data_IF_598770756958
#
_entry.id   IF_598770756958
#
_cell.length_a   1.000
_cell.length_b   1.000
_cell.length_c   1.000
_cell.angle_alpha   90.00
_cell.angle_beta   90.00
_cell.angle_gamma   90.00
#
_symmetry.space_group_name_H-M   'P 1'
#
loop_
_entity.id
_entity.type
_entity.pdbx_description
1 polymer ?
#
# COMPACT_ATOMS: atom_id res chain seq x y z
N UNK A 1 -1.97 30.49 -1.57
CA UNK A 1 -0.98 29.95 -0.67
C UNK A 1 -0.02 30.67 -0.67
N UNK A 2 0.35 32.38 -0.94
CA UNK A 2 0.36 32.98 -0.53
C UNK A 2 0.55 33.31 1.28
N UNK A 3 -0.84 32.51 1.05
CA UNK A 3 -1.24 32.36 2.91
C UNK A 3 -0.80 31.47 3.69
N UNK A 4 0.41 30.68 2.72
CA UNK A 4 0.96 29.61 3.68
C UNK A 4 2.50 29.31 2.99
N UNK A 5 3.07 30.44 1.87
CA UNK A 5 4.72 29.90 1.74
C UNK A 5 5.03 31.89 2.21
N UNK A 6 5.61 31.99 2.90
CA UNK A 6 6.39 33.12 3.16
C UNK A 6 7.14 33.73 2.45
N UNK A 7 6.88 34.60 2.02
CA UNK A 7 8.53 35.39 1.32
C UNK A 7 9.04 36.32 2.55
N UNK A 8 10.00 36.22 2.36
CA UNK A 8 10.84 36.73 3.87
C UNK A 8 10.26 38.38 3.64
N UNK A 9 9.55 38.81 4.89
CA UNK A 9 9.98 40.40 4.99
C UNK A 9 8.05 40.60 4.68
N UNK A 10 7.63 39.62 4.24
CA UNK A 10 5.81 39.89 3.76
C UNK A 10 4.94 39.85 4.78
N UNK A 11 3.77 40.57 4.62
CA UNK A 11 2.82 40.04 6.61
C UNK A 11 1.80 39.57 5.37
N UNK A 12 1.22 38.34 5.46
CA UNK A 12 0.75 37.80 4.84
C UNK A 12 -0.85 38.24 4.90
N UNK A 13 -2.08 38.15 3.89
CA UNK A 13 -2.98 39.26 3.72
C UNK A 13 -4.33 37.74 4.00
N UNK A 14 -4.34 37.49 4.23
CA UNK A 14 -5.66 36.15 4.61
C UNK A 14 -6.90 36.84 4.18
N UNK A 15 -6.91 36.56 2.47
CA UNK A 15 -7.76 37.58 1.62
C UNK A 15 -8.56 36.46 1.32
N UNK A 16 -8.41 34.86 1.19
CA UNK A 16 -8.87 33.83 0.55
C UNK A 16 -8.90 33.76 -1.04
N UNK A 17 -8.35 35.17 -1.29
CA UNK A 17 -7.89 35.11 -3.10
C UNK A 17 -6.78 34.23 -3.15
N UNK A 18 -6.79 33.65 -4.60
CA UNK A 18 -5.30 32.41 -5.12
C UNK A 18 -4.71 33.34 -6.22
N UNK A 19 -5.61 34.23 -6.54
CA UNK A 19 -4.94 35.30 -7.61
C UNK A 19 -3.51 35.53 -8.05
N UNK A 20 -2.73 35.56 -6.80
CA UNK A 20 -1.44 36.67 -6.75
C UNK A 20 0.05 35.26 -6.19
N UNK A 21 -0.49 34.29 -6.16
CA UNK A 21 -0.02 33.33 -5.45
C UNK A 21 0.62 31.78 -6.49
N UNK A 22 1.77 31.47 -5.99
CA UNK A 22 2.61 30.79 -7.28
C UNK A 22 1.57 29.44 -7.36
N UNK A 23 1.48 29.39 -8.71
CA UNK A 23 0.41 28.53 -9.45
C UNK A 23 1.36 27.07 -9.15
N UNK A 24 0.33 26.16 -9.23
CA UNK A 24 0.55 24.39 -9.49
C UNK A 24 0.30 24.07 -10.23
N UNK A 25 1.48 23.57 -11.33
CA UNK A 25 0.99 22.90 -12.91
C UNK A 25 0.80 21.24 -12.14
N UNK A 26 -0.07 20.90 -12.24
CA UNK A 26 -0.30 19.27 -12.77
C UNK A 26 0.29 19.16 -13.83
N UNK A 27 1.22 17.50 -13.10
CA UNK A 27 2.36 17.12 -14.33
C UNK A 27 3.93 17.80 -14.19
N UNK A 28 3.99 18.66 -13.66
CA UNK A 28 5.51 19.24 -12.65
C UNK A 28 6.25 18.55 -11.86
N UNK A 29 5.74 17.68 -11.39
CA UNK A 29 6.48 16.66 -10.32
C UNK A 29 6.60 17.49 -9.28
N UNK A 30 5.62 18.94 -9.18
CA UNK A 30 6.28 19.74 -7.52
C UNK A 30 4.26 19.79 -7.12
N UNK A 31 3.42 19.09 -7.09
CA UNK A 31 2.18 18.59 -6.72
C UNK A 31 1.87 18.72 -5.03
N UNK A 32 2.76 19.20 -4.84
CA UNK A 32 3.16 18.58 -2.77
C UNK A 32 1.83 19.58 -2.80
N UNK A 33 1.61 19.62 -1.47
CA UNK A 33 0.92 20.81 -0.69
C UNK A 33 1.57 20.44 0.24
N UNK A 34 2.67 21.03 0.77
CA UNK A 34 3.52 20.87 1.84
C UNK A 34 4.00 22.38 2.32
N UNK A 35 4.00 22.15 3.96
CA UNK A 35 4.78 23.54 4.13
C UNK A 35 5.59 23.14 5.67
N UNK A 36 7.06 24.15 5.48
CA UNK A 36 7.84 24.42 6.22
C UNK A 36 7.55 25.66 6.97
N UNK A 37 7.36 25.59 8.41
CA UNK A 37 7.04 26.55 9.36
C UNK A 37 7.88 27.06 9.85
N UNK A 38 9.27 26.28 9.74
CA UNK A 38 9.91 26.73 11.00
C UNK A 38 11.40 27.02 9.83
N UNK A 39 11.52 27.33 8.41
CA UNK A 39 12.46 27.30 7.68
C UNK A 39 13.79 26.21 8.30
N UNK A 40 13.41 25.19 8.35
CA UNK A 40 14.62 24.27 8.90
C UNK A 40 14.57 23.23 7.87
N UNK A 41 14.21 23.54 6.61
CA UNK A 41 14.30 22.76 5.10
C UNK A 41 13.47 21.21 5.33
N UNK A 42 12.73 20.89 6.50
CA UNK A 42 12.14 19.82 6.53
C UNK A 42 10.35 20.68 6.84
N UNK A 43 9.91 19.86 5.88
CA UNK A 43 8.15 20.65 5.78
C UNK A 43 7.47 20.10 7.41
N UNK A 44 6.82 20.41 7.50
CA UNK A 44 6.34 20.25 9.17
C UNK A 44 4.39 20.02 8.60
N UNK A 45 3.97 20.34 7.62
CA UNK A 45 2.39 20.01 7.39
C UNK A 45 2.25 19.82 5.86
N UNK A 46 1.44 18.83 5.89
CA UNK A 46 1.02 18.62 4.12
C UNK A 46 -0.40 18.43 4.25
N UNK A 47 -0.98 19.13 3.43
CA UNK A 47 -2.42 19.17 2.67
C UNK A 47 -2.67 17.62 1.97
N UNK A 48 -1.85 17.21 1.69
CA UNK A 48 -1.67 16.01 0.44
C UNK A 48 -0.97 16.61 -0.52
N UNK A 49 -1.57 15.62 -2.03
CA UNK A 49 -0.86 16.37 -3.53
C UNK A 49 -2.37 16.61 -4.52
N UNK A 50 -1.90 17.41 -5.06
CA UNK A 50 -3.25 18.19 -6.16
C UNK A 50 -2.99 17.69 -7.28
N UNK A 51 -4.35 17.05 -7.98
CA UNK A 51 -4.05 16.43 -9.19
C UNK A 51 -4.82 14.52 -9.19
N UNK A 52 -5.31 14.66 -8.17
CA UNK A 52 -5.29 13.44 -7.68
C UNK A 52 -7.48 13.08 -8.68
N UNK A 53 -7.19 12.11 -9.16
CA UNK A 53 -8.69 11.68 -10.44
C UNK A 53 -9.73 11.10 -8.89
N UNK A 54 -10.86 11.62 -8.97
CA UNK A 54 -11.93 10.65 -8.19
C UNK A 54 -13.17 10.50 -8.51
N UNK A 55 -13.42 9.22 -8.16
CA UNK A 55 -14.45 8.47 -9.10
C UNK A 55 -15.51 9.11 -8.50
N UNK A 56 -16.72 9.58 -9.36
CA UNK A 56 -17.90 10.11 -8.90
C UNK A 56 -19.26 8.97 -8.70
N UNK A 57 -18.52 8.61 -7.80
CA UNK A 57 -19.10 7.11 -7.00
C UNK A 57 -20.98 7.41 -7.06
N UNK A 58 -21.27 8.34 -6.54
CA UNK A 58 -22.64 8.80 -6.47
C UNK A 58 -23.36 10.14 -7.53
N UNK A 59 -22.49 10.06 -8.67
CA UNK A 59 -22.73 11.12 -9.61
C UNK A 59 -23.18 12.60 -9.23
N UNK A 60 -22.62 12.97 -8.29
CA UNK A 60 -22.98 14.65 -7.63
C UNK A 60 -22.22 15.53 -8.55
N UNK A 61 -21.68 15.08 -9.52
CA UNK A 61 -20.88 16.12 -10.57
C UNK A 61 -21.14 15.43 -11.86
N UNK A 62 -21.37 14.13 -11.92
CA UNK A 62 -21.47 13.77 -13.60
C UNK A 62 -23.04 14.19 -13.45
N UNK A 63 -23.85 13.60 -12.77
CA UNK A 63 -25.52 13.24 -12.86
C UNK A 63 -25.63 11.77 -13.56
N UNK A 64 -24.21 10.76 -13.65
CA UNK A 64 -24.83 9.03 -14.31
C UNK A 64 -24.72 8.60 -13.64
N UNK A 65 -24.47 8.31 -12.29
CA UNK A 65 -24.12 7.48 -11.54
C UNK A 65 -25.11 6.63 -11.23
N UNK A 66 -24.70 5.07 -10.85
CA UNK A 66 -25.58 4.11 -10.72
C UNK A 66 -24.67 3.44 -9.73
N UNK A 67 -25.29 2.79 -8.72
CA UNK A 67 -24.67 1.76 -7.60
C UNK A 67 -25.58 0.52 -7.55
N UNK A 68 -24.31 -0.47 -7.16
CA UNK A 68 -24.91 -1.88 -6.85
C UNK A 68 -24.59 -1.84 -5.32
N UNK A 69 -25.20 -2.76 -5.14
CA UNK A 69 -25.19 -2.77 -3.32
C UNK A 69 -23.99 -4.12 -3.40
N UNK A 70 -23.39 -4.83 -4.33
CA UNK A 70 -22.33 -5.88 -4.24
C UNK A 70 -21.23 -4.96 -4.49
N UNK A 71 -21.02 -4.55 -5.72
CA UNK A 71 -19.71 -4.23 -7.10
C UNK A 71 -19.37 -2.62 -6.99
N UNK A 72 -20.29 -2.04 -5.79
CA UNK A 72 -20.34 -0.45 -5.75
C UNK A 72 -20.48 0.07 -7.37
N UNK A 73 -19.85 1.77 -7.85
CA UNK A 73 -20.14 2.30 -8.77
C UNK A 73 -20.16 1.45 -10.08
N UNK A 74 -21.29 1.22 -10.72
CA UNK A 74 -21.41 0.32 -11.59
C UNK A 74 -21.12 1.19 -13.51
N UNK A 75 -21.73 2.69 -13.01
CA UNK A 75 -21.04 3.64 -14.27
C UNK A 75 -20.80 4.87 -13.68
N UNK A 76 -19.90 5.19 -12.53
CA UNK A 76 -19.26 6.08 -12.02
C UNK A 76 -17.97 6.71 -13.01
N UNK A 77 -18.31 7.94 -13.40
CA UNK A 77 -17.62 8.68 -13.84
C UNK A 77 -16.34 8.83 -13.06
N UNK A 78 -15.12 8.55 -13.71
CA UNK A 78 -13.79 8.66 -13.16
C UNK A 78 -13.33 10.33 -13.76
N UNK A 79 -13.52 11.52 -12.89
CA UNK A 79 -12.90 12.59 -13.11
C UNK A 79 -11.81 13.25 -13.30
N UNK A 80 -11.65 14.06 -14.16
CA UNK A 80 -9.69 14.61 -14.46
C UNK A 80 -9.63 15.21 -13.37
N UNK A 81 -8.20 15.46 -13.24
CA UNK A 81 -7.83 16.07 -12.24
C UNK A 81 -7.89 17.13 -11.78
N UNK A 82 -8.44 18.20 -12.40
CA UNK A 82 -9.00 19.34 -12.43
C UNK A 82 -10.07 19.92 -13.82
N UNK A 83 -10.94 20.11 -13.31
CA UNK A 83 -12.02 20.52 -14.37
C UNK A 83 -11.45 21.56 -15.17
N UNK A 84 -12.06 21.89 -16.71
CA UNK A 84 -11.28 22.90 -17.50
C UNK A 84 -12.16 23.95 -17.01
N UNK A 85 -13.16 24.19 -16.62
CA UNK A 85 -14.22 25.48 -16.28
C UNK A 85 -13.88 25.87 -14.84
N UNK A 86 -13.07 25.17 -14.42
CA UNK A 86 -12.51 25.48 -13.23
C UNK A 86 -13.36 25.21 -12.01
N UNK A 87 -14.48 24.36 -11.59
CA UNK A 87 -15.36 24.23 -11.34
C UNK A 87 -14.63 22.82 -10.12
N UNK A 88 -13.99 22.43 -10.19
CA UNK A 88 -13.22 21.82 -9.17
C UNK A 88 -11.81 20.94 -9.71
N UNK A 89 -11.00 20.40 -8.16
CA UNK A 89 -9.61 20.18 -8.62
C UNK A 89 -9.92 18.85 -7.68
N UNK A 90 -9.18 17.90 -8.07
CA UNK A 90 -8.74 16.87 -7.23
C UNK A 90 -7.21 16.64 -5.78
N UNK A 91 -7.78 16.62 -4.98
CA UNK A 91 -6.88 16.39 -3.75
C UNK A 91 -6.66 15.18 -3.13
N UNK A 92 -5.48 14.26 -3.21
CA UNK A 92 -4.77 12.92 -2.61
C UNK A 92 -4.75 13.14 -0.95
N UNK A 93 -5.29 13.05 0.17
CA UNK A 93 -4.17 13.03 1.26
C UNK A 93 -4.74 11.27 2.27
N UNK A 94 -3.69 11.41 2.63
CA UNK A 94 -3.29 10.19 4.09
C UNK A 94 -3.64 10.69 5.37
N UNK A 95 -4.86 11.42 6.01
CA UNK A 95 -5.19 11.62 6.97
C UNK A 95 -4.79 11.01 8.38
N UNK A 96 -4.80 9.45 8.06
CA UNK A 96 -4.42 8.54 9.07
C UNK A 96 -3.03 8.30 9.30
N UNK A 97 -2.30 7.94 7.60
CA UNK A 97 -0.86 7.65 7.74
C UNK A 97 -0.42 6.00 7.41
N UNK A 98 -1.73 4.99 7.72
CA UNK A 98 -1.76 4.35 7.23
C UNK A 98 -0.94 3.90 5.47
N UNK A 99 -1.57 4.49 4.59
CA UNK A 99 -1.00 4.48 3.56
C UNK A 99 0.58 4.73 3.06
N UNK A 100 0.76 5.88 3.76
CA UNK A 100 1.84 6.29 4.04
C UNK A 100 3.35 5.45 4.28
N UNK A 101 2.47 5.30 5.28
CA UNK A 101 3.46 4.19 6.14
C UNK A 101 3.61 2.86 5.08
N UNK A 102 2.76 2.04 4.89
CA UNK A 102 2.64 1.08 4.05
C UNK A 102 3.33 1.46 2.34
N UNK A 103 3.23 3.13 1.45
CA UNK A 103 4.04 3.53 0.68
C UNK A 103 5.38 3.14 0.64
N UNK A 104 5.77 3.93 2.37
CA UNK A 104 7.42 4.15 2.89
C UNK A 104 7.85 3.05 2.80
N UNK A 105 7.05 1.86 3.33
CA UNK A 105 7.80 0.73 3.65
C UNK A 105 8.42 0.03 1.84
N UNK A 106 7.92 0.71 1.28
CA UNK A 106 8.13 -0.11 -0.81
C UNK A 106 8.79 0.76 -1.18
N UNK A 107 9.05 1.96 -1.04
CA UNK A 107 9.24 3.12 -2.29
C UNK A 107 10.35 4.18 -0.95
N UNK A 108 10.84 4.25 0.46
CA UNK A 108 11.45 4.77 0.84
C UNK A 108 12.74 5.42 0.32
N UNK A 109 13.18 6.81 -0.09
CA UNK A 109 14.36 6.60 -0.89
C UNK A 109 15.27 6.97 0.42
N UNK A 110 15.00 6.74 1.87
CA UNK A 110 16.07 7.18 3.25
C UNK A 110 16.66 8.21 2.80
N UNK A 111 16.23 9.47 2.46
CA UNK A 111 17.15 10.82 2.45
C UNK A 111 17.20 11.07 3.68
N UNK A 112 16.37 11.45 4.39
CA UNK A 112 15.90 11.97 6.15
C UNK A 112 16.59 10.71 6.81
N UNK A 113 17.17 11.70 7.88
CA UNK A 113 17.85 11.01 9.20
C UNK A 113 17.31 12.01 10.09
N UNK A 114 16.98 9.86 11.22
CA UNK A 114 16.58 9.92 11.78
C UNK A 114 16.96 9.49 13.94
N UNK A 115 16.68 10.17 14.77
CA UNK A 115 17.44 10.09 16.11
C UNK A 115 16.07 8.30 16.78
N UNK A 116 16.34 7.87 16.09
CA UNK A 116 15.63 6.37 16.76
C UNK A 116 15.94 6.09 17.91
N UNK A 117 17.06 6.07 18.10
CA UNK A 117 17.74 5.04 19.38
C UNK A 117 17.78 6.11 20.85
N UNK A 118 17.78 7.72 20.48
CA UNK A 118 18.16 8.81 21.39
C UNK A 118 19.62 8.69 21.08
N UNK A 119 19.94 9.61 20.74
CA UNK A 119 21.77 10.12 20.72
C UNK A 119 22.76 9.25 20.04
N UNK A 120 22.53 7.97 20.20
CA UNK A 120 23.68 6.88 19.56
C UNK A 120 24.74 7.23 17.65
N UNK A 121 23.41 7.73 17.53
CA UNK A 121 23.69 8.39 16.20
C UNK A 121 22.37 8.61 15.24
N UNK A 122 22.58 9.10 13.69
CA UNK A 122 21.10 9.21 12.92
C UNK A 122 21.19 8.16 12.29
N UNK A 123 19.83 7.81 12.14
CA UNK A 123 19.93 6.57 11.30
C UNK A 123 18.28 6.82 9.58
N UNK A 124 18.56 6.67 8.75
CA UNK A 124 17.63 6.52 7.58
C UNK A 124 16.68 5.37 7.48
N UNK A 125 16.13 5.18 7.18
CA UNK A 125 14.92 4.68 6.94
C UNK A 125 15.17 4.07 4.81
N UNK A 126 15.07 3.19 4.56
CA UNK A 126 15.13 2.66 3.21
C UNK A 126 13.85 2.04 2.98
N UNK A 127 13.23 2.06 2.15
CA UNK A 127 12.17 1.11 1.44
C UNK A 127 12.82 0.03 1.18
N UNK A 128 11.86 -0.94 0.53
CA UNK A 128 12.59 -2.40 0.05
C UNK A 128 12.89 -1.94 -1.32
N UNK A 129 12.12 -1.20 -1.88
CA UNK A 129 12.27 -0.84 -3.99
C UNK A 129 12.62 0.62 -4.00
N UNK A 130 13.49 1.52 -3.67
CA UNK A 130 13.77 2.76 -3.27
C UNK A 130 13.19 3.21 -4.52
N UNK A 131 13.27 2.63 -5.73
CA UNK A 131 13.09 3.71 -6.99
C UNK A 131 12.05 2.96 -7.84
N UNK A 132 11.11 2.36 -7.25
CA UNK A 132 9.58 2.27 -7.52
C UNK A 132 9.15 3.47 -7.97
N UNK A 133 7.88 3.54 -8.54
CA UNK A 133 6.66 4.80 -8.43
C UNK A 133 5.51 3.98 -7.46
N UNK A 134 5.57 5.04 -6.73
CA UNK A 134 4.43 4.95 -6.55
C UNK A 134 2.64 5.42 -7.35
N UNK A 135 1.74 4.48 -7.21
CA UNK A 135 -0.07 4.82 -7.56
C UNK A 135 -0.26 4.88 -6.34
N UNK A 136 -1.05 5.70 -5.71
CA UNK A 136 -1.55 5.72 -5.09
C UNK A 136 -3.47 5.68 -4.76
N UNK A 137 -3.85 4.70 -4.64
CA UNK A 137 -5.82 4.38 -5.11
C UNK A 137 -5.90 4.39 -3.45
N UNK A 138 -6.62 5.31 -2.74
CA UNK A 138 -7.90 5.24 -2.12
C UNK A 138 -9.24 4.10 -2.35
N UNK A 139 -9.61 3.40 -1.71
CA UNK A 139 -10.01 2.95 -2.28
C UNK A 139 -11.41 2.54 -1.04
N UNK A 140 -10.53 2.26 0.11
CA UNK A 140 -11.96 2.18 1.66
C UNK A 140 -12.22 3.11 1.95
N UNK A 141 -13.16 3.33 2.92
CA UNK A 141 -14.19 4.14 3.80
C UNK A 141 -15.23 5.07 2.91
N UNK A 142 -14.82 5.69 1.64
CA UNK A 142 -15.90 6.38 0.81
C UNK A 142 -15.33 5.99 -0.34
N UNK A 143 -14.77 5.07 -0.88
CA UNK A 143 -13.83 4.74 -2.28
C UNK A 143 -14.51 3.46 -2.81
N UNK A 144 -14.09 3.12 -3.84
CA UNK A 144 -14.97 1.87 -4.46
C UNK A 144 -13.56 0.82 -4.72
N UNK A 145 -13.09 -0.18 -4.02
CA UNK A 145 -12.47 -1.42 -4.35
C UNK A 145 -12.55 -2.05 -5.67
N UNK A 146 -13.69 -2.27 -5.96
CA UNK A 146 -14.17 -2.76 -7.54
C UNK A 146 -13.26 -1.81 -8.37
N UNK A 147 -13.89 -1.10 -8.17
CA UNK A 147 -13.42 -0.03 -9.41
C UNK A 147 -11.68 0.42 -9.34
N UNK A 148 -11.12 0.98 -8.37
CA UNK A 148 -9.57 0.88 -7.98
C UNK A 148 -9.10 -0.02 -8.37
N UNK A 149 -9.22 -1.66 -7.96
CA UNK A 149 -8.60 -3.09 -8.66
C UNK A 149 -8.60 -2.51 -10.70
N UNK A 150 -9.81 -2.64 -10.82
CA UNK A 150 -9.91 -2.62 -12.03
C UNK A 150 -9.41 -1.44 -12.73
N UNK A 151 -8.90 -0.38 -12.49
CA UNK A 151 -8.68 1.01 -12.83
C UNK A 151 -7.17 0.66 -13.06
N UNK A 152 -6.65 -0.16 -11.89
CA UNK A 152 -5.24 -0.13 -11.81
C UNK A 152 -4.71 -1.23 -12.34
N UNK A 153 -5.80 -1.96 -13.02
CA UNK A 153 -5.08 -3.74 -13.68
C UNK A 153 -5.54 -3.01 -15.30
N UNK A 154 -5.95 -1.45 -15.56
CA UNK A 154 -5.71 -0.97 -16.74
C UNK A 154 -6.92 -1.31 -16.99
N UNK A 155 -8.03 -1.00 -16.48
CA UNK A 155 -9.57 -1.40 -17.22
C UNK A 155 -10.04 0.19 -16.82
N UNK A 156 -11.02 1.01 -17.56
CA UNK A 156 -11.44 2.21 -17.91
C UNK A 156 -13.36 1.88 -17.94
N UNK A 157 -13.62 2.20 -16.84
CA UNK A 157 -15.10 2.28 -17.14
C UNK A 157 -15.69 3.26 -17.80
N UNK A 158 -16.50 2.94 -19.10
CA UNK A 158 -17.04 3.73 -20.31
C UNK A 158 -18.70 3.09 -20.23
N UNK A 159 -19.57 4.24 -20.02
CA UNK A 159 -20.79 4.17 -19.66
C UNK A 159 -20.96 2.79 -18.52
N UNK A 160 -21.41 1.80 -18.65
CA UNK A 160 -21.64 0.36 -17.88
C UNK A 160 -20.23 -0.60 -17.88
N UNK A 161 -19.50 -0.48 -18.86
CA UNK A 161 -18.66 -1.50 -19.85
C UNK A 161 -16.95 -0.67 -18.88
N UNK A 162 -16.57 -1.90 -19.00
CA UNK A 162 -14.73 -2.13 -18.84
C UNK A 162 -14.26 -2.51 -19.83
N UNK A 163 -13.65 -1.75 -20.39
CA UNK A 163 -13.09 -1.47 -21.36
C UNK A 163 -11.37 -1.14 -21.15
N UNK A 164 -10.60 -2.45 -21.58
CA UNK A 164 -9.01 -2.73 -21.36
C UNK A 164 -8.68 -1.75 -22.59
N UNK A 165 -7.65 -0.84 -21.52
CA UNK A 165 -6.65 0.10 -22.21
C UNK A 165 -5.44 -0.25 -22.92
N UNK A 166 -5.06 -1.31 -22.69
CA UNK A 166 -4.02 -2.36 -23.51
C UNK A 166 -3.12 -2.64 -22.56
N UNK A 167 -2.52 -2.37 -21.22
CA UNK A 167 -1.98 -2.34 -20.16
C UNK A 167 -2.39 -1.86 -19.10
N UNK A 168 -1.76 -2.68 -18.04
CA UNK A 168 -2.32 -2.49 -16.34
C UNK A 168 -1.41 -0.76 -16.44
N UNK A 169 -1.96 -0.38 -15.70
CA UNK A 169 -1.31 0.91 -14.96
C UNK A 169 -0.07 0.87 -14.01
N UNK A 170 -0.20 -0.36 -13.04
CA UNK A 170 0.65 -0.63 -12.36
C UNK A 170 1.33 -2.19 -12.73
N UNK A 171 2.56 -2.78 -12.42
CA UNK A 171 2.88 -3.90 -12.44
C UNK A 171 2.29 -4.73 -11.17
N UNK A 172 2.29 -4.05 -9.98
CA UNK A 172 1.95 -4.65 -9.03
C UNK A 172 1.00 -3.90 -7.67
N UNK A 173 0.27 -4.51 -7.38
CA UNK A 173 -1.22 -4.05 -6.35
C UNK A 173 -1.02 -4.38 -5.07
N UNK A 174 -0.83 -3.45 -3.98
CA UNK A 174 -0.23 -4.10 -2.75
C UNK A 174 -1.37 -3.49 -1.90
N UNK A 175 -1.84 -4.78 -1.29
CA UNK A 175 -3.34 -4.97 -0.29
C UNK A 175 -2.99 -4.91 1.11
N UNK A 176 -3.17 -3.81 1.79
CA UNK A 176 -2.45 -3.76 3.30
C UNK A 176 -3.77 -3.24 4.15
N UNK A 177 -4.71 -4.17 4.11
CA UNK A 177 -6.06 -4.44 4.34
C UNK A 177 -7.08 -5.48 4.38
N UNK A 178 -7.87 -6.00 4.83
CA UNK A 178 -8.83 -6.97 4.66
C UNK A 178 -9.99 -7.06 5.46
N UNK A 179 -11.00 -7.97 5.56
CA UNK A 179 -11.76 -7.89 6.26
C UNK A 179 -12.32 -9.51 6.50
N UNK A 180 -12.05 -9.74 8.01
CA UNK A 180 -11.68 -11.21 8.36
C UNK A 180 -13.38 -11.60 9.36
N UNK A 181 -14.53 -10.84 9.11
CA UNK A 181 -16.06 -11.23 10.08
C UNK A 181 -16.74 -11.69 8.85
N UNK A 182 -16.61 -13.20 8.86
CA UNK A 182 -18.02 -14.07 8.30
C UNK A 182 -18.81 -13.94 10.00
N UNK A 183 -20.18 -13.75 9.69
CA UNK A 183 -20.93 -13.39 8.33
C UNK A 183 -21.38 -12.69 7.96
N UNK A 184 -20.63 -11.33 8.34
CA UNK A 184 -20.92 -10.11 7.52
C UNK A 184 -21.17 -9.73 6.00
N UNK A 185 -20.09 -10.66 5.08
CA UNK A 185 -19.99 -10.96 3.72
C UNK A 185 -20.64 -11.55 2.82
N UNK A 186 -21.80 -12.15 4.10
CA UNK A 186 -22.80 -13.71 3.18
C UNK A 186 -21.95 -14.51 2.82
N UNK A 187 -20.78 -14.66 2.41
CA UNK A 187 -19.88 -15.37 1.55
C UNK A 187 -18.87 -15.68 2.52
N UNK A 188 -18.39 -16.91 2.23
CA UNK A 188 -17.19 -17.16 3.25
C UNK A 188 -15.47 -16.62 2.25
N UNK A 189 -15.05 -16.33 3.21
CA UNK A 189 -13.63 -15.74 2.45
C UNK A 189 -13.46 -16.21 1.73
N UNK A 190 -13.01 -15.70 0.46
CA UNK A 190 -12.22 -16.51 -0.31
C UNK A 190 -13.47 -16.89 -1.97
N UNK A 191 -14.36 -16.71 -1.30
CA UNK A 191 -15.25 -17.04 -2.23
C UNK A 191 -16.40 -15.82 -2.08
N UNK A 192 -15.55 -15.04 -1.83
CA UNK A 192 -16.48 -13.49 -2.05
C UNK A 192 -16.65 -12.73 -2.75
N UNK A 193 -17.36 -12.07 -3.91
CA UNK A 193 -17.03 -11.45 -5.11
C UNK A 193 -15.58 -10.55 -5.31
N UNK A 194 -14.84 -9.96 -4.15
CA UNK A 194 -13.32 -9.15 -4.33
C UNK A 194 -12.38 -10.65 -4.02
N UNK A 195 -12.45 -11.66 -3.87
CA UNK A 195 -11.72 -12.67 -3.82
C UNK A 195 -12.02 -13.53 -5.15
N UNK A 196 -13.10 -13.31 -6.01
CA UNK A 196 -13.18 -13.89 -7.40
C UNK A 196 -12.48 -12.81 -8.50
N UNK A 197 -12.51 -11.63 -8.25
CA UNK A 197 -12.16 -10.43 -8.93
C UNK A 197 -10.77 -10.60 -8.98
N UNK A 198 -10.43 -10.13 -7.50
CA UNK A 198 -8.65 -10.66 -7.64
C UNK A 198 -7.99 -11.28 -8.43
N UNK A 199 -8.81 -13.11 -8.10
CA UNK A 199 -8.30 -13.75 -8.77
C UNK A 199 -8.16 -13.91 -10.05
N UNK A 200 -9.71 -13.26 -10.72
CA UNK A 200 -9.19 -12.98 -12.44
C UNK A 200 -8.54 -11.65 -12.58
N UNK A 201 -8.02 -10.74 -12.07
CA UNK A 201 -7.16 -9.75 -12.47
C UNK A 201 -5.43 -10.36 -12.24
N UNK A 202 -5.16 -11.51 -11.39
CA UNK A 202 -4.28 -12.35 -11.61
C UNK A 202 -3.84 -13.08 -12.54
N UNK A 203 -5.10 -13.64 -13.23
CA UNK A 203 -4.91 -14.56 -14.50
C UNK A 203 -4.86 -14.05 -15.97
N UNK A 204 -3.80 -13.95 -16.56
CA UNK A 204 -3.68 -13.19 -17.75
C UNK A 204 -5.20 -13.83 -19.05
N UNK A 205 -5.06 -13.03 -19.59
CA UNK A 205 -6.26 -13.37 -20.47
C UNK A 205 -7.84 -13.66 -20.32
N UNK A 206 -7.70 -13.56 -18.64
CA UNK A 206 -9.16 -13.82 -18.12
C UNK A 206 -10.68 -12.93 -17.91
N UNK A 207 -9.97 -11.45 -18.32
CA UNK A 207 -11.40 -10.52 -18.90
C UNK A 207 -11.15 -9.82 -20.11
N UNK A 208 -9.55 -10.22 -21.10
CA UNK A 208 -9.50 -9.58 -22.12
C UNK A 208 -8.13 -10.24 -22.94
N UNK A 209 -8.11 -10.61 -24.06
CA UNK A 209 -7.42 -11.70 -25.18
C UNK A 209 -5.96 -11.09 -24.79
N UNK A 210 -5.69 -9.74 -24.45
CA UNK A 210 -4.52 -8.82 -24.81
C UNK A 210 -4.05 -8.58 -23.38
N UNK A 211 -5.09 -9.39 -22.02
CA UNK A 211 -4.57 -8.50 -20.77
C UNK A 211 -3.53 -9.46 -20.26
N UNK A 212 -2.60 -9.19 -19.53
CA UNK A 212 -1.32 -9.98 -19.25
C UNK A 212 -1.94 -10.52 -17.70
N UNK A 213 -2.29 -10.21 -16.45
CA UNK A 213 -2.38 -10.25 -15.73
C UNK A 213 -2.21 -9.23 -15.12
N UNK A 214 -2.23 -8.83 -13.63
CA UNK A 214 -1.25 -8.18 -12.39
C UNK A 214 -1.34 -8.45 -11.28
N UNK A 215 -0.27 -8.80 -10.96
CA UNK A 215 0.40 -8.93 -9.29
C UNK A 215 -0.05 -8.65 -7.98
N UNK A 216 -0.89 -9.44 -7.60
CA UNK A 216 -1.92 -8.92 -6.21
C UNK A 216 -1.43 -9.15 -5.32
N UNK A 217 -0.68 -8.57 -4.40
CA UNK A 217 -0.08 -8.96 -2.44
C UNK A 217 -0.94 -8.11 -1.81
N UNK A 218 -1.69 -8.87 -0.61
CA UNK A 218 -2.22 -8.92 0.29
C UNK A 218 -2.01 -9.01 1.87
N UNK A 219 -1.89 -8.38 2.40
CA UNK A 219 -1.92 -9.02 3.82
C UNK A 219 -2.41 -10.00 4.07
N UNK A 220 -2.38 -11.13 4.85
CA UNK A 220 -3.03 -12.29 5.46
C UNK A 220 -4.21 -11.91 6.51
N UNK A 221 -3.75 -10.83 7.56
CA UNK A 221 -4.70 -10.53 8.19
C UNK A 221 -4.04 -10.79 9.51
N UNK A 222 -4.89 -9.89 10.88
CA UNK A 222 -4.41 -10.01 12.02
C UNK A 222 -5.25 -10.41 13.23
N UNK A 223 -5.87 -11.42 12.48
CA UNK A 223 -7.18 -12.06 13.16
C UNK A 223 -7.00 -13.20 13.82
N UNK A 224 -5.29 -13.59 14.29
CA UNK A 224 -4.46 -14.47 15.28
C UNK A 224 -4.41 -16.12 14.76
N UNK A 225 -3.87 -17.05 15.63
CA UNK A 225 -2.99 -18.18 15.10
C UNK A 225 -3.79 -19.37 15.07
N UNK A 226 -5.26 -18.87 15.17
CA UNK A 226 -6.26 -19.98 14.84
C UNK A 226 -6.08 -20.55 13.17
N UNK A 227 -6.11 -22.10 12.88
CA UNK A 227 -6.08 -22.11 11.84
C UNK A 227 -7.50 -21.74 11.05
N UNK A 228 -7.37 -21.42 10.01
CA UNK A 228 -8.76 -20.75 9.06
C UNK A 228 -9.40 -19.27 9.50
N UNK A 229 -8.17 -18.87 10.32
CA UNK A 229 -8.56 -17.07 10.62
C UNK A 229 -8.60 -16.01 9.20
N UNK A 230 -7.83 -16.16 8.55
CA UNK A 230 -7.90 -15.26 6.93
C UNK A 230 -8.61 -14.55 6.56
N UNK A 231 -8.97 -13.42 6.37
CA UNK A 231 -10.22 -12.51 5.56
C UNK A 231 -9.53 -12.77 4.44
N UNK A 232 -10.78 -12.03 3.42
CA UNK A 232 -10.67 -11.35 2.12
C UNK A 232 -9.72 -10.04 2.18
N UNK A 233 -8.75 -9.83 1.23
CA UNK A 233 -8.78 -10.30 0.10
C UNK A 233 -7.69 -11.53 -0.05
N UNK A 234 -6.62 -11.13 1.40
CA UNK A 234 -5.74 -12.20 1.31
C UNK A 234 -5.95 -13.93 0.71
N UNK A 235 -7.02 -14.24 1.25
CA UNK A 235 -7.42 -15.88 1.12
C UNK A 235 -7.79 -15.74 -0.21
N UNK A 236 -7.48 -15.18 -0.99
CA UNK A 236 -7.68 -15.41 -2.94
C UNK A 236 -6.53 -15.89 -2.79
N UNK A 237 -6.94 -17.17 -3.76
CA UNK A 237 -6.21 -18.43 -4.09
C UNK A 237 -5.03 -18.29 -5.23
N UNK A 238 -5.55 -17.17 -6.15
CA UNK A 238 -4.14 -16.70 -7.24
C UNK A 238 -3.32 -15.29 -6.60
N UNK A 239 -3.85 -14.47 -5.65
CA UNK A 239 -3.41 -13.58 -5.00
C UNK A 239 -1.89 -14.22 -4.09
N UNK A 240 -1.01 -13.22 -3.76
CA UNK A 240 -0.15 -13.27 -2.86
C UNK A 240 -0.20 -12.88 -1.49
N UNK A 241 -0.40 -14.17 -0.46
CA UNK A 241 -1.02 -13.34 1.05
C UNK A 241 0.40 -13.43 1.35
N UNK A 242 0.35 -12.43 2.77
CA UNK A 242 2.03 -12.08 3.67
C UNK A 242 1.57 -12.10 4.85
N UNK A 243 1.79 -12.85 5.39
CA UNK A 243 1.64 -13.24 7.28
C UNK A 243 3.09 -12.88 8.21
N UNK A 244 2.99 -12.25 9.03
CA UNK A 244 3.86 -11.48 9.64
C UNK A 244 4.68 -12.44 10.71
N UNK A 245 6.08 -11.62 10.24
CA UNK A 245 6.96 -12.06 11.73
C UNK A 245 7.75 -11.07 12.26
N UNK A 246 8.43 -11.48 13.57
CA UNK A 246 8.76 -10.28 14.52
C UNK A 246 10.82 -10.36 14.16
N UNK A 247 10.81 -8.70 14.56
CA UNK A 247 12.53 -8.43 14.24
C UNK A 247 12.91 -7.96 15.24
N UNK A 248 12.34 -7.01 16.27
CA UNK A 248 12.48 -7.13 17.24
C UNK A 248 13.46 -5.96 17.37
N UNK A 249 13.69 -4.82 16.15
CA UNK A 249 14.28 -3.59 16.29
C UNK A 249 14.22 -2.54 17.32
N UNK A 250 12.08 -2.73 16.89
CA UNK A 250 11.27 -1.37 17.54
C UNK A 250 11.63 -1.35 19.04
N UNK A 251 12.26 -2.57 19.86
CA UNK A 251 11.87 -2.88 20.91
C UNK A 251 12.21 -1.65 21.99
N UNK A 252 11.86 -1.34 23.07
CA UNK A 252 12.18 -0.06 23.76
C UNK A 252 11.59 0.94 22.88
N UNK A 253 11.48 1.44 21.59
CA UNK A 253 10.75 2.28 21.13
C UNK A 253 8.91 2.78 21.62
N UNK A 254 8.27 3.96 21.68
CA UNK A 254 7.38 4.38 21.99
C UNK A 254 6.22 3.49 22.53
N UNK A 255 5.06 2.84 21.98
CA UNK A 255 4.23 2.25 23.04
C UNK A 255 5.08 0.27 23.57
N UNK A 256 6.32 0.73 23.17
CA UNK A 256 6.86 -0.67 23.61
C UNK A 256 8.31 -0.37 24.54
N UNK A 257 8.32 0.70 24.67
CA UNK A 257 9.26 1.42 25.70
C UNK A 257 8.93 0.80 27.23
N UNK A 258 9.70 0.45 27.46
CA UNK A 258 9.60 -0.10 29.38
C UNK A 258 8.82 -1.54 29.43
N UNK A 259 7.89 -1.66 28.27
CA UNK A 259 7.38 -3.48 28.23
C UNK A 259 8.50 -4.87 28.48
N UNK A 260 8.04 -5.38 29.27
CA UNK A 260 8.57 -6.97 29.35
C UNK A 260 8.76 -7.64 28.40
N UNK A 261 9.78 -7.25 27.42
CA UNK A 261 10.03 -8.27 25.77
C UNK A 261 11.43 -8.39 26.58
N UNK A 262 12.00 -9.61 25.55
CA UNK A 262 13.28 -9.59 25.60
C UNK A 262 13.76 -8.73 24.94
N UNK A 263 14.72 -7.77 25.35
CA UNK A 263 14.97 -6.36 25.10
C UNK A 263 15.35 -6.72 23.11
N UNK A 264 15.99 -5.37 22.42
CA UNK A 264 16.31 -5.16 21.71
C UNK A 264 17.69 -5.96 21.35
N UNK A 265 18.76 -6.31 22.13
CA UNK A 265 19.91 -7.29 22.07
C UNK A 265 19.09 -9.24 21.87
N UNK A 266 18.16 -9.14 22.26
CA UNK A 266 17.42 -11.02 21.74
C UNK A 266 18.38 -11.04 20.02
N UNK A 267 18.71 -12.29 19.77
CA UNK A 267 19.08 -12.63 18.92
C UNK A 267 18.00 -13.36 18.07
N UNK A 268 16.60 -13.83 18.65
CA UNK A 268 15.61 -14.29 18.19
C UNK A 268 14.35 -13.35 17.67
N UNK A 269 14.80 -13.21 16.24
CA UNK A 269 13.60 -12.91 15.28
C UNK A 269 12.78 -14.17 14.37
N UNK A 270 11.91 -13.50 13.36
CA UNK A 270 11.16 -14.52 12.65
C UNK A 270 10.78 -15.38 12.93
N UNK A 271 9.69 -15.14 13.98
CA UNK A 271 8.87 -15.76 14.56
C UNK A 271 7.79 -15.76 14.09
N UNK A 272 6.79 -16.49 13.91
CA UNK A 272 4.98 -16.21 13.19
C UNK A 272 4.93 -15.48 14.68
N UNK A 273 4.21 -14.27 14.27
CA UNK A 273 3.22 -13.41 15.18
C UNK A 273 2.08 -13.94 15.63
N UNK A 274 1.91 -14.11 17.00
CA UNK A 274 0.43 -14.50 17.33
C UNK A 274 -0.77 -13.76 16.60
N UNK A 275 -0.62 -12.53 16.27
CA UNK A 275 -1.84 -12.17 15.37
C UNK A 275 -2.02 -12.55 14.41
N UNK A 276 -0.64 -12.85 13.37
CA UNK A 276 -0.56 -13.17 11.66
C UNK A 276 -1.83 -14.33 11.74
N UNK A 277 -2.67 -14.22 10.64
CA UNK A 277 -3.63 -15.02 10.66
C UNK A 277 -3.27 -16.21 9.26
N UNK A 278 -3.90 -17.24 9.75
CA UNK A 278 -3.37 -18.79 9.02
C UNK A 278 -4.53 -19.03 8.47
N UNK A 279 -4.19 -19.84 7.17
CA UNK A 279 -5.03 -21.07 6.53
C UNK A 279 -5.40 -21.92 7.83
N UNK A 280 -5.77 -23.17 6.75
CA UNK A 280 -6.09 -23.22 5.21
C UNK A 280 -7.18 -22.22 4.38
N UNK A 281 -7.23 -21.71 3.36
CA UNK A 281 -8.45 -20.97 2.55
C UNK A 281 -9.76 -22.36 2.70
N UNK A 282 -11.07 -21.82 2.56
CA UNK A 282 -12.26 -22.33 2.97
C UNK A 282 -12.66 -23.91 1.97
N UNK A 283 -11.52 -23.85 1.11
CA UNK A 283 -11.31 -24.41 -0.04
C UNK A 283 -10.20 -25.96 0.07
N UNK A 284 -9.68 -25.25 1.55
CA UNK A 284 -8.81 -26.36 1.91
C UNK A 284 -7.38 -26.09 0.98
N UNK A 285 -7.11 -24.87 0.83
CA UNK A 285 -5.99 -24.25 0.00
C UNK A 285 -4.71 -23.63 0.87
N UNK A 286 -3.50 -23.82 1.14
CA UNK A 286 -2.43 -23.63 1.60
C UNK A 286 -2.59 -21.97 1.63
N UNK A 287 -2.76 -21.13 2.85
CA UNK A 287 -2.12 -19.75 3.02
C UNK A 287 -1.65 -19.97 3.97
N UNK A 288 -0.67 -18.37 4.57
CA UNK A 288 -0.40 -17.31 3.66
C UNK A 288 0.52 -18.29 3.10
N UNK A 289 1.29 -17.59 1.86
CA UNK A 289 1.81 -17.83 0.72
C UNK A 289 3.47 -17.54 1.23
N UNK A 290 3.23 -16.75 1.86
CA UNK A 290 4.56 -15.66 2.21
C UNK A 290 4.58 -15.31 3.77
N UNK A 291 5.60 -15.24 4.70
CA UNK A 291 6.22 -14.38 5.50
C UNK A 291 6.79 -13.29 5.60
N UNK A 292 6.56 -12.10 5.69
CA UNK A 292 7.84 -11.05 6.37
C UNK A 292 7.91 -10.27 7.43
N UNK A 293 8.21 -9.32 7.94
CA UNK A 293 8.47 -8.40 8.82
C UNK A 293 7.31 -7.85 9.04
N UNK A 294 6.26 -8.00 9.93
CA UNK A 294 5.07 -7.51 10.48
C UNK A 294 4.82 -6.95 12.03
N UNK A 295 5.96 -7.71 13.04
CA UNK A 295 5.49 -7.05 14.26
C UNK A 295 6.94 -6.69 14.83
N UNK A 296 7.44 -5.35 14.77
CA UNK A 296 6.99 -4.09 14.08
C UNK A 296 8.32 -3.61 13.52
N UNK A 297 8.48 -2.71 12.53
CA UNK A 297 9.10 -1.92 12.22
C UNK A 297 9.15 -0.66 12.09
N UNK A 298 9.98 0.00 12.15
CA UNK A 298 10.18 1.91 11.75
C UNK A 298 9.53 2.13 10.45
N UNK A 299 9.07 3.53 10.21
CA UNK A 299 8.87 3.93 8.89
C UNK A 299 8.86 5.21 9.17
N UNK A 300 8.93 5.79 7.55
CA UNK A 300 8.07 7.08 7.49
C UNK A 300 6.89 7.46 7.93
N UNK A 301 6.54 8.54 8.61
CA UNK A 301 4.84 8.87 8.87
C UNK A 301 4.37 9.96 8.03
N UNK A 302 3.63 10.45 8.27
CA UNK A 302 3.20 11.76 7.81
C UNK A 302 3.90 12.76 8.17
N UNK A 303 3.92 13.96 7.41
CA UNK A 303 4.83 14.89 8.50
C UNK A 303 3.97 15.94 9.04
N UNK A 304 2.51 15.82 8.77
CA UNK A 304 2.04 16.99 9.17
C UNK A 304 1.73 16.87 11.05
N UNK A 305 2.77 17.64 11.80
CA UNK A 305 3.11 17.44 12.73
C UNK A 305 1.88 18.33 13.76
N UNK A 306 1.26 17.80 15.13
CA UNK A 306 1.06 18.53 16.02
C UNK A 306 1.35 20.29 16.39
N UNK A 307 1.00 21.48 16.70
CA UNK A 307 1.90 22.55 17.29
C UNK A 307 2.54 22.03 18.45
N UNK A 308 4.03 21.97 18.74
CA UNK A 308 4.53 21.78 20.35
C UNK A 308 4.79 20.39 20.18
N UNK A 309 4.65 19.69 19.36
CA UNK A 309 5.21 18.24 19.40
C UNK A 309 6.65 17.91 18.62
N UNK A 310 7.83 17.43 19.49
CA UNK A 310 9.08 17.15 18.81
C UNK A 310 9.21 16.27 18.31
N UNK A 311 8.29 15.52 18.01
CA UNK A 311 8.21 14.00 17.12
C UNK A 311 9.14 14.70 15.98
N UNK A 312 9.93 13.42 15.27
CA UNK A 312 10.28 13.90 14.00
C UNK A 312 8.92 12.59 12.89
N UNK A 313 9.33 13.08 12.40
CA UNK A 313 8.28 12.31 11.04
C UNK A 313 8.55 11.02 10.82
N UNK A 314 8.87 10.06 11.45
CA UNK A 314 8.49 8.50 11.79
C UNK A 314 7.94 7.87 12.89
N UNK A 315 7.69 6.57 12.67
CA UNK A 315 6.39 5.87 13.10
C UNK A 315 7.15 4.60 13.37
N UNK A 316 6.41 3.72 14.14
CA UNK A 316 6.53 2.26 14.22
C UNK A 316 5.01 1.70 13.38
N UNK A 317 5.50 0.94 12.43
CA UNK A 317 4.25 0.20 11.89
C UNK A 317 4.21 -1.20 11.83
N UNK A 318 3.23 -1.79 11.86
CA UNK A 318 3.06 -3.24 11.96
C UNK A 318 1.56 -4.04 11.56
N UNK A 319 1.80 -5.21 11.99
CA UNK A 319 0.37 -6.14 11.61
C UNK A 319 1.40 -6.40 9.94
N UNK A 320 0.21 -7.68 9.89
CA UNK A 320 0.60 -8.04 8.29
C UNK A 320 0.28 -6.62 7.15
N UNK A 321 -0.39 -5.86 7.33
CA UNK A 321 -0.17 -4.49 6.81
C UNK A 321 1.40 -4.07 6.32
N UNK A 322 2.50 -4.30 7.67
CA UNK A 322 3.80 -4.13 6.68
C UNK A 322 4.12 -5.23 6.06
N UNK A 323 4.09 -6.58 6.61
CA UNK A 323 4.73 -8.03 5.53
C UNK A 323 4.24 -7.51 4.24
N UNK A 324 2.53 -7.22 4.22
CA UNK A 324 2.83 -7.22 2.45
C UNK A 324 3.73 -6.16 1.93
N UNK A 325 3.46 -4.80 2.12
CA UNK A 325 4.34 -4.01 1.41
C UNK A 325 5.87 -4.28 1.35
N UNK A 326 5.90 -5.05 2.43
CA UNK A 326 7.75 -5.75 2.32
C UNK A 326 8.24 -6.50 0.91
N UNK A 327 7.33 -7.56 0.87
CA UNK A 327 6.55 -8.41 -0.39
C UNK A 327 6.75 -7.73 -1.65
N UNK A 328 5.84 -6.26 -1.61
CA UNK A 328 4.86 -5.96 -2.76
C UNK A 328 7.02 -5.35 -3.15
N UNK A 329 7.86 -4.60 -2.28
CA UNK A 329 9.13 -3.84 -2.78
C UNK A 329 9.95 -5.40 -3.23
N UNK A 330 10.22 -6.53 -2.77
CA UNK A 330 10.63 -7.69 -2.75
C UNK A 330 10.24 -8.18 -4.72
N UNK A 331 8.34 -8.09 -4.84
CA UNK A 331 8.51 -8.52 -5.67
C UNK A 331 8.71 -7.55 -7.20
N UNK A 332 8.81 -6.38 -6.77
CA UNK A 332 9.18 -4.66 -7.78
C UNK A 332 10.47 -5.47 -7.59
N UNK A 333 11.61 -5.53 -7.10
CA UNK A 333 12.93 -6.17 -7.62
C UNK A 333 13.30 -7.00 -8.65
N UNK A 334 12.14 -8.12 -8.41
CA UNK A 334 12.04 -9.16 -9.43
C UNK A 334 11.45 -8.99 -10.66
N UNK A 335 10.36 -7.78 -10.54
CA UNK A 335 9.95 -7.90 -11.72
C UNK A 335 10.66 -6.42 -12.45
N UNK A 336 11.71 -6.08 -11.91
CA UNK A 336 12.92 -5.57 -12.74
C UNK A 336 13.95 -6.10 -13.33
N UNK A 337 14.40 -7.15 -12.20
CA UNK A 337 15.48 -8.26 -13.04
C UNK A 337 14.73 -8.69 -14.23
N UNK A 338 13.20 -8.89 -14.37
CA UNK A 338 12.77 -9.83 -15.33
C UNK A 338 13.10 -8.72 -16.87
N UNK A 339 12.35 -7.70 -16.24
CA UNK A 339 12.40 -6.32 -17.29
C UNK A 339 13.93 -6.28 -18.04
N UNK A 340 15.00 -6.40 -17.43
CA UNK A 340 16.10 -5.99 -17.64
C UNK A 340 17.08 -7.08 -18.31
N UNK A 341 16.32 -8.31 -17.89
CA UNK A 341 17.06 -9.33 -18.88
C UNK A 341 15.83 -9.67 -19.92
N UNK A 342 14.73 -8.98 -20.43
CA UNK A 342 13.77 -9.25 -21.46
C UNK A 342 13.07 -10.14 -21.39
N UNK A 343 13.10 -11.27 -20.25
CA UNK A 343 11.96 -12.27 -19.89
C UNK A 343 10.97 -11.60 -19.75
N UNK A 344 9.87 -12.80 -20.80
CA UNK A 344 8.27 -12.58 -20.55
C UNK A 344 8.08 -13.28 -19.32
N UNK A 345 7.19 -12.92 -18.54
CA UNK A 345 7.09 -13.06 -17.34
C UNK A 345 4.95 -12.62 -16.95
N UNK A 346 4.35 -13.45 -16.05
CA UNK A 346 3.60 -13.09 -15.63
C UNK A 346 2.77 -12.97 -14.32
N UNK A 347 1.74 -12.76 -13.69
CA UNK A 347 2.09 -12.71 -12.14
C UNK A 347 2.08 -14.03 -11.48
N UNK A 348 2.13 -15.58 -11.98
CA UNK A 348 2.25 -16.47 -11.52
C UNK A 348 4.15 -16.71 -11.49
N UNK A 349 4.54 -16.42 -12.34
CA UNK A 349 6.21 -16.32 -12.18
C UNK A 349 6.73 -15.74 -11.54
N UNK A 350 6.23 -14.24 -11.21
CA UNK A 350 6.52 -13.39 -10.08
C UNK A 350 6.52 -14.39 -8.85
N UNK A 351 5.39 -14.55 -8.59
CA UNK A 351 4.59 -15.25 -7.23
C UNK A 351 5.34 -16.53 -6.83
N UNK A 352 5.86 -17.43 -8.06
CA UNK A 352 6.68 -18.41 -8.31
C UNK A 352 7.83 -18.29 -7.49
N UNK A 353 8.79 -17.16 -8.18
CA UNK A 353 10.06 -16.79 -7.53
C UNK A 353 10.63 -16.53 -6.63
N UNK A 354 9.04 -15.39 -5.93
CA UNK A 354 9.18 -14.97 -4.29
C UNK A 354 8.88 -16.76 -3.47
N UNK A 355 8.55 -17.68 -3.53
CA UNK A 355 7.64 -18.89 -3.30
C UNK A 355 9.28 -19.54 -2.84
N UNK A 356 9.55 -19.45 -4.47
CA UNK A 356 10.44 -20.28 -4.08
C UNK A 356 12.35 -20.50 -3.99
N UNK A 357 11.86 -18.98 -3.27
CA UNK A 357 13.43 -18.68 -2.83
C UNK A 357 12.95 -18.45 -1.02
N UNK A 358 11.57 -18.47 -0.76
CA UNK A 358 11.15 -18.64 0.89
C UNK A 358 12.17 -19.16 1.80
N UNK A 359 12.86 -18.64 2.60
CA UNK A 359 13.03 -19.10 3.53
C UNK A 359 12.56 -19.85 4.60
N UNK A 360 12.61 -21.50 4.83
CA UNK A 360 11.90 -21.99 5.99
C UNK A 360 11.74 -22.13 7.28
N UNK A 361 11.16 -21.34 7.91
CA UNK A 361 10.63 -20.92 9.02
C UNK A 361 10.30 -22.29 10.12
N UNK A 362 11.03 -23.34 9.63
CA UNK A 362 10.41 -24.26 10.27
C UNK A 362 8.63 -24.55 11.19
N UNK A 363 7.70 -23.77 10.36
CA UNK A 363 6.46 -23.76 10.72
C UNK A 363 5.31 -24.73 9.72
N UNK A 364 4.32 -25.29 10.02
CA UNK A 364 3.62 -25.92 9.30
C UNK A 364 3.32 -24.84 7.79
N UNK A 365 2.95 -25.64 6.67
CA UNK A 365 2.43 -24.45 5.47
C UNK A 365 1.30 -23.49 5.61
N UNK A 366 0.67 -23.94 6.02
CA UNK A 366 -0.80 -23.30 6.81
C UNK A 366 -0.17 -21.96 7.58
N UNK A 367 0.83 -21.94 8.08
CA UNK A 367 1.17 -20.91 9.05
C UNK A 367 2.38 -20.20 8.66
N UNK A 368 3.12 -20.21 7.51
CA UNK A 368 4.16 -19.98 7.16
C UNK A 368 4.34 -19.71 5.68
N UNK A 369 3.18 -20.62 4.55
CA UNK A 369 3.24 -20.54 3.27
C UNK A 369 4.70 -21.45 3.39
N UNK A 370 5.35 -20.55 2.13
CA UNK A 370 6.51 -21.21 1.57
C UNK A 370 8.13 -20.40 2.81
N UNK A 371 7.19 -19.87 3.65
CA UNK A 371 8.45 -19.11 4.09
C UNK A 371 8.78 -17.98 3.80
N UNK A 372 9.65 -17.06 4.73
CA UNK A 372 10.23 -15.60 4.88
C UNK A 372 10.74 -15.26 3.30
N UNK A 373 10.42 -14.06 2.89
CA UNK A 373 10.26 -13.31 1.87
C UNK A 373 11.99 -13.10 1.82
N UNK A 374 12.55 -13.37 0.65
CA UNK A 374 14.24 -13.39 0.37
C UNK A 374 14.65 -12.73 -0.90
N UNK A 375 14.30 -11.23 -1.12
CA UNK A 375 14.02 -10.99 -2.21
C UNK A 375 15.76 -11.33 -3.15
N UNK A 376 16.68 -11.43 -2.25
CA UNK A 376 17.80 -11.47 -2.87
C UNK A 376 18.23 -12.85 -3.59
N UNK A 377 18.00 -13.70 -2.74
CA UNK A 377 18.01 -15.39 -3.40
C UNK A 377 16.46 -15.18 -5.20
N UNK A 378 15.40 -14.69 -4.59
CA UNK A 378 14.47 -14.39 -5.59
C UNK A 378 15.23 -14.05 -7.09
N UNK A 379 15.94 -12.55 -6.66
CA UNK A 379 16.45 -12.28 -7.83
C UNK A 379 17.40 -12.98 -8.38
N UNK A 380 18.10 -13.55 -7.95
CA UNK A 380 19.25 -14.77 -8.00
C UNK A 380 18.60 -15.88 -9.15
N UNK A 381 17.56 -16.33 -8.69
CA UNK A 381 17.01 -16.84 -9.82
C UNK A 381 16.32 -17.00 -11.02
N UNK A 382 16.04 -15.70 -11.18
CA UNK A 382 16.10 -14.55 -12.70
C UNK A 382 17.39 -14.65 -13.15
N UNK A 383 18.87 -14.51 -12.39
CA UNK A 383 19.79 -14.03 -13.33
C UNK A 383 20.90 -15.33 -13.47
#
# INVERSE_FOLDING_TARGET
>A
WMDFTREDNTNPDYDFDFTDETPITIGSGKEFLVYDSDDDGVNDYSAGTVGARVVDVYGIISDKAEIDNKIGAINGTLLSAMDEDGNYFGVMNDFFGHGTASSATIASKGKLEYDIYNDTGKSTILGIAPDVSILPVKSLWFGDVFYGWMWAAGFENKENKWVYTGEPKADIISNSWGVSNFPNLEYAPGLDISSHLLNALVIPQSLHQNYTGTTIISSAGNSGHGYGSMGMPGISSFGISVGAVTSNDFVGYGPFKGEPRFGNTTAHSDHVVDFSSRGPGVIGDPKPDLMSIGAYSFVPSIITKLPDEPSESFSVFGGTSMAAPIAAGSAALVVESLKEKSEIYDPFTVRNLLMSSGEDLHNDPLTQGAGLVNALDAVRIVN
#
